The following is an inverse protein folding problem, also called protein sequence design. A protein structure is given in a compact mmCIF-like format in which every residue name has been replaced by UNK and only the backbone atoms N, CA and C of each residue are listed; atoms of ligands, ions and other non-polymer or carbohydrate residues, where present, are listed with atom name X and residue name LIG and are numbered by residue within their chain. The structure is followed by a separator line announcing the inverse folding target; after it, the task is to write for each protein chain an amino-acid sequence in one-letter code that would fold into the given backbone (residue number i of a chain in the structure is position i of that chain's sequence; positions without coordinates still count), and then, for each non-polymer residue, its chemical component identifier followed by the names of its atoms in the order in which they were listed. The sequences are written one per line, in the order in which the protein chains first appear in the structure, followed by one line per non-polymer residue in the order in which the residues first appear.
data_IF_558880388648
#
_entry.id   IF_558880388648
#
_cell.length_a   1.000
_cell.length_b   1.000
_cell.length_c   1.000
_cell.angle_alpha   90.00
_cell.angle_beta   90.00
_cell.angle_gamma   90.00
#
_symmetry.space_group_name_H-M   'P 1'
#
loop_
_entity.id
_entity.type
_entity.pdbx_description
1 polymer ?
#
# COMPACT_ATOMS: atom_id res chain seq x y z
N UNK A 1 13.51 18.34 -14.88
CA UNK A 1 12.83 17.76 -13.77
C UNK A 1 14.57 17.80 -13.00
N UNK A 2 14.81 18.63 -11.96
CA UNK A 2 16.39 18.67 -11.19
C UNK A 2 16.52 17.30 -10.41
N UNK A 3 15.37 16.53 -9.80
CA UNK A 3 16.00 15.27 -9.04
C UNK A 3 16.65 14.67 -10.06
N UNK A 4 16.30 14.72 -11.30
CA UNK A 4 17.14 13.46 -12.12
C UNK A 4 18.43 13.85 -12.54
N UNK A 5 19.03 14.91 -12.27
CA UNK A 5 20.28 15.51 -12.37
C UNK A 5 21.23 15.58 -11.15
N UNK A 6 20.53 15.79 -9.91
CA UNK A 6 21.23 15.77 -8.72
C UNK A 6 19.92 15.61 -7.47
N UNK A 7 20.83 15.01 -6.64
CA UNK A 7 20.44 14.45 -5.34
C UNK A 7 19.15 15.36 -5.00
N UNK A 8 18.20 15.29 -4.43
CA UNK A 8 16.88 15.64 -4.03
C UNK A 8 16.64 15.50 -2.70
N UNK A 9 15.99 16.03 -1.80
CA UNK A 9 15.53 15.66 -0.31
C UNK A 9 13.99 15.92 -0.86
N UNK A 10 13.14 14.95 -0.16
CA UNK A 10 12.00 14.82 -0.01
C UNK A 10 11.50 15.85 1.46
N UNK A 11 10.72 17.00 0.79
CA UNK A 11 10.45 18.35 1.64
C UNK A 11 8.55 18.07 2.14
N UNK A 12 7.87 16.96 1.28
CA UNK A 12 6.63 16.89 1.90
C UNK A 12 6.62 15.39 1.54
N UNK A 13 6.21 14.56 1.91
CA UNK A 13 6.25 12.88 1.77
C UNK A 13 4.59 12.93 1.20
N UNK A 14 3.92 11.45 0.52
CA UNK A 14 3.87 11.42 -0.46
C UNK A 14 2.17 11.22 -0.38
N UNK A 15 1.47 12.92 -0.96
CA UNK A 15 0.05 13.11 -0.42
C UNK A 15 -0.98 12.93 -1.59
N UNK A 16 -2.24 12.65 -1.07
CA UNK A 16 -3.43 13.08 -2.16
C UNK A 16 -3.56 14.32 -2.44
N UNK A 17 -3.63 14.52 -4.15
CA UNK A 17 -3.92 15.78 -4.67
C UNK A 17 -5.61 16.06 -4.63
N UNK A 18 -5.18 17.06 -3.81
CA UNK A 18 -6.43 17.84 -4.42
C UNK A 18 -7.02 18.15 -5.26
N UNK A 19 -8.78 18.11 -5.49
CA UNK A 19 -9.06 18.22 -7.31
C UNK A 19 -9.14 19.27 -8.34
N UNK A 20 -8.53 20.18 -7.24
CA UNK A 20 -7.74 21.77 -7.73
C UNK A 20 -6.65 21.52 -8.65
N UNK A 21 -5.35 20.47 -7.94
CA UNK A 21 -4.37 20.13 -8.10
C UNK A 21 -4.26 19.05 -9.03
N UNK A 22 -5.18 18.21 -9.00
CA UNK A 22 -5.23 17.27 -10.08
C UNK A 22 -5.60 18.03 -11.45
N UNK A 23 -5.73 19.21 -11.46
CA UNK A 23 -6.59 19.97 -12.91
C UNK A 23 -5.14 21.18 -13.41
N UNK A 24 -4.52 21.24 -12.42
CA UNK A 24 -3.33 21.97 -12.53
C UNK A 24 -2.24 21.49 -12.40
N UNK A 25 -1.53 20.27 -12.02
CA UNK A 25 -0.41 19.92 -11.59
C UNK A 25 -0.73 18.19 -12.99
N UNK A 26 0.44 18.63 -14.09
CA UNK A 26 0.02 17.42 -14.36
C UNK A 26 1.03 16.11 -13.47
N UNK A 27 1.71 16.15 -12.94
CA UNK A 27 2.00 15.47 -12.15
C UNK A 27 1.36 14.54 -11.19
N UNK A 28 0.00 15.08 -11.02
CA UNK A 28 -0.76 14.57 -10.13
C UNK A 28 -1.48 13.57 -10.69
N UNK A 29 -2.33 13.99 -12.24
CA UNK A 29 -2.67 12.86 -13.04
C UNK A 29 -2.75 11.30 -13.30
N UNK A 30 -1.11 11.10 -13.19
CA UNK A 30 -0.89 9.67 -13.55
C UNK A 30 -1.16 8.52 -12.02
N UNK A 31 -1.31 8.71 -10.99
CA UNK A 31 -0.88 8.70 -9.85
C UNK A 31 -2.36 9.16 -8.74
N UNK A 32 -2.63 9.96 -8.78
CA UNK A 32 -3.60 10.97 -7.74
C UNK A 32 -2.66 11.56 -7.14
N UNK A 33 -1.28 11.09 -6.52
CA UNK A 33 -0.34 11.37 -5.91
C UNK A 33 1.06 12.28 -5.99
N UNK A 34 1.24 13.31 -5.15
CA UNK A 34 2.38 13.94 -5.52
C UNK A 34 2.99 14.18 -3.99
N UNK A 35 4.53 13.84 -4.37
CA UNK A 35 5.35 14.88 -3.68
C UNK A 35 5.96 15.82 -4.00
N UNK A 36 6.40 16.61 -2.57
CA UNK A 36 7.17 17.78 -2.74
C UNK A 36 8.64 17.31 -2.48
N UNK A 37 9.55 18.18 -3.48
CA UNK A 37 10.79 17.67 -3.34
C UNK A 37 11.64 19.32 -3.81
N UNK A 38 12.70 19.12 -2.73
CA UNK A 38 13.94 20.23 -3.14
C UNK A 38 14.74 20.00 -3.35
N UNK A 39 15.32 20.59 -3.91
CA UNK A 39 16.66 20.01 -5.16
C UNK A 39 17.38 21.53 -4.93
N UNK A 40 18.49 20.79 -3.51
CA UNK A 40 19.44 21.21 -2.73
C UNK A 40 20.99 22.44 -3.59
N UNK A 41 21.29 21.96 -4.91
CA UNK A 41 22.05 22.17 -5.90
C UNK A 41 21.68 23.67 -6.59
N UNK A 42 20.68 23.11 -6.93
CA UNK A 42 19.96 24.45 -8.14
C UNK A 42 18.79 25.44 -6.90
N UNK A 43 18.34 24.87 -5.94
CA UNK A 43 17.48 25.94 -4.95
C UNK A 43 15.88 25.56 -5.23
N UNK A 44 15.76 24.67 -5.95
CA UNK A 44 14.34 24.80 -6.77
C UNK A 44 13.11 23.52 -5.88
N UNK A 45 12.47 24.02 -5.90
CA UNK A 45 11.12 23.26 -5.50
C UNK A 45 9.97 22.85 -6.81
N UNK A 46 10.28 21.21 -6.53
CA UNK A 46 9.61 20.73 -7.70
C UNK A 46 8.64 19.84 -7.45
N UNK A 47 7.47 18.98 -8.04
CA UNK A 47 6.38 18.35 -7.82
C UNK A 47 6.66 16.92 -8.63
N UNK A 48 6.61 15.89 -7.93
CA UNK A 48 6.65 14.61 -8.81
C UNK A 48 5.74 13.68 -8.41
N UNK A 49 5.09 12.49 -9.44
CA UNK A 49 4.44 11.88 -9.17
C UNK A 49 4.83 10.91 -8.19
N UNK A 50 4.32 10.50 -7.06
CA UNK A 50 4.58 9.65 -6.01
C UNK A 50 3.49 8.19 -6.35
N UNK A 51 4.22 7.05 -5.83
CA UNK A 51 2.97 6.00 -5.27
C UNK A 51 3.35 5.46 -4.41
N UNK A 52 2.03 6.11 -3.88
CA UNK A 52 2.06 6.01 -1.87
C UNK A 52 2.02 5.02 -1.30
N UNK A 53 3.70 4.39 -0.54
CA UNK A 53 3.53 3.52 0.33
C UNK A 53 2.56 3.22 1.44
N UNK A 54 2.23 4.11 1.61
CA UNK A 54 1.10 4.28 3.14
C UNK A 54 -0.65 3.46 2.60
N UNK A 55 -0.68 4.12 1.01
CA UNK A 55 -2.08 3.23 0.28
C UNK A 55 -1.25 2.27 0.16
N UNK A 56 -0.04 1.69 -0.21
CA UNK A 56 -0.26 0.53 -0.35
C UNK A 56 0.40 -0.57 0.83
N UNK A 57 0.59 0.16 1.81
CA UNK A 57 0.52 -0.68 3.27
C UNK A 57 -0.88 -0.95 3.84
N UNK A 58 -2.01 -0.13 4.00
CA UNK A 58 -3.39 -0.28 3.87
C UNK A 58 -3.85 -1.53 2.75
N UNK A 59 -3.72 -1.86 1.50
CA UNK A 59 -3.87 -2.76 0.83
C UNK A 59 -3.50 -3.90 1.49
N UNK A 60 -2.29 -3.54 1.48
CA UNK A 60 -1.27 -5.00 2.05
C UNK A 60 -1.99 -5.36 3.21
N UNK A 61 -2.22 -4.75 4.19
CA UNK A 61 -2.74 -5.08 5.65
C UNK A 61 -4.18 -5.82 5.31
N UNK A 62 -4.82 -5.09 4.65
CA UNK A 62 -6.43 -5.94 4.00
C UNK A 62 -6.14 -7.38 3.51
N UNK A 63 -5.55 -7.75 2.86
CA UNK A 63 -4.84 -8.56 2.02
C UNK A 63 -4.30 -9.65 3.64
N UNK A 64 -3.62 -9.41 3.91
CA UNK A 64 -2.95 -9.78 5.13
C UNK A 64 -4.11 -10.18 5.97
N UNK A 65 -4.66 -9.74 6.56
CA UNK A 65 -6.10 -9.92 7.21
C UNK A 65 -6.81 -10.97 6.54
N UNK A 66 -7.14 -10.64 5.34
CA UNK A 66 -8.17 -11.96 4.56
C UNK A 66 -7.28 -13.55 4.44
N UNK A 67 -5.85 -13.33 4.19
CA UNK A 67 -5.25 -14.65 4.07
C UNK A 67 -5.64 -15.18 5.28
N UNK A 68 -5.46 -14.56 6.27
CA UNK A 68 -5.32 -15.06 7.60
C UNK A 68 -6.65 -15.91 8.25
N UNK A 69 -7.73 -14.85 7.68
CA UNK A 69 -9.57 -15.48 8.01
C UNK A 69 -9.76 -16.62 7.23
N UNK A 70 -8.94 -16.60 6.07
CA UNK A 70 -9.18 -18.07 5.20
C UNK A 70 -8.33 -19.42 5.50
N UNK A 71 -7.12 -19.17 5.86
CA UNK A 71 -6.48 -20.06 6.31
C UNK A 71 -7.37 -20.52 7.88
N UNK A 72 -7.50 -19.65 8.75
CA UNK A 72 -7.60 -19.94 10.11
C UNK A 72 -9.55 -20.63 9.81
N UNK A 73 -10.19 -20.41 8.80
CA UNK A 73 -11.60 -21.36 8.26
C UNK A 73 -11.20 -22.55 8.07
N UNK A 74 -10.36 -22.35 6.98
CA UNK A 74 -9.64 -23.62 6.51
C UNK A 74 -8.89 -25.05 7.52
N UNK A 75 -8.13 -24.03 8.37
CA UNK A 75 -7.85 -24.94 9.64
C UNK A 75 -8.62 -25.58 10.71
N UNK A 76 -9.76 -24.45 10.71
CA UNK A 76 -11.51 -24.89 11.43
C UNK A 76 -11.81 -26.28 10.81
N UNK A 77 -12.07 -26.19 10.05
CA UNK A 77 -12.90 -27.78 8.99
C UNK A 77 -12.18 -28.62 8.88
N UNK A 78 -10.77 -28.50 8.87
CA UNK A 78 -9.67 -29.75 9.29
C UNK A 78 -9.71 -30.15 10.64
N UNK A 79 -9.78 -29.28 11.57
CA UNK A 79 -10.10 -30.04 13.15
C UNK A 79 -11.40 -30.55 13.02
N UNK A 80 -12.02 -30.36 12.34
CA UNK A 80 -13.80 -30.37 12.79
C UNK A 80 -13.77 -31.88 12.46
N UNK A 81 -13.16 -32.45 11.22
CA UNK A 81 -13.38 -33.74 10.13
C UNK A 81 -12.06 -34.48 11.33
N UNK A 82 -11.53 -33.94 11.45
CA UNK A 82 -10.47 -34.86 12.15
C UNK A 82 -11.17 -35.54 13.28
N UNK A 83 -12.05 -34.42 14.27
CA UNK A 83 -12.22 -34.91 15.44
C UNK A 83 -14.12 -35.81 14.89
N UNK A 84 -14.90 -35.42 14.04
CA UNK A 84 -15.39 -36.44 13.34
C UNK A 84 -14.96 -37.89 12.91
N UNK A 85 -13.62 -38.00 12.88
CA UNK A 85 -13.20 -39.34 12.27
C UNK A 85 -12.55 -40.17 13.76
N UNK A 86 -12.14 -39.63 14.35
CA UNK A 86 -11.60 -39.58 16.16
C UNK A 86 -12.80 -40.06 16.70
N UNK A 87 -13.82 -39.74 16.44
CA UNK A 87 -14.93 -39.85 17.12
C UNK A 87 -15.67 -41.44 16.41
N UNK A 88 -15.86 -41.43 15.22
CA UNK A 88 -15.72 -43.02 14.56
C UNK A 88 -14.90 -43.81 14.83
N UNK A 89 -13.48 -43.60 15.38
CA UNK A 89 -12.99 -44.50 15.60
C UNK A 89 -13.01 -44.89 16.67
N UNK A 90 -13.40 -44.17 17.87
CA UNK A 90 -13.97 -44.82 18.81
C UNK A 90 -15.14 -46.04 19.53
N UNK A 91 -16.20 -45.46 18.24
CA UNK A 91 -17.31 -46.23 18.03
C UNK A 91 -17.26 -47.44 17.98
N UNK A 92 -16.30 -48.07 17.34
CA UNK A 92 -16.02 -48.95 16.68
C UNK A 92 -14.73 -49.97 17.65
#
# INVERSE_FOLDING_TARGET
PCWRVEQFVVAQECARCSEFEMKTLPDCAPTGFIERINCPTSQRQEFKSCRSAALESRRFWRFVCSALAVAAAAAALVVLRQRELDRRAREK
#
